data_IF_382522877438
#
_entry.id   IF_382522877438
#
_cell.length_a   1.000
_cell.length_b   1.000
_cell.length_c   1.000
_cell.angle_alpha   90.00
_cell.angle_beta   90.00
_cell.angle_gamma   90.00
#
_symmetry.space_group_name_H-M   'P 1'
#
loop_
_entity.id
_entity.type
_entity.pdbx_description
1 polymer ?
#
# COMPACT_ATOMS: atom_id res chain seq x y z
N UNK A 1 17.11 -21.80 27.33
CA UNK A 1 16.65 -21.99 25.65
C UNK A 1 14.98 -22.86 25.72
N UNK A 2 13.83 -22.78 25.19
CA UNK A 2 12.84 -22.97 25.12
C UNK A 2 12.77 -24.61 24.41
N UNK A 3 12.21 -25.64 25.48
CA UNK A 3 12.29 -26.81 24.70
C UNK A 3 10.86 -26.92 23.42
N UNK A 4 10.49 -27.61 22.55
CA UNK A 4 9.89 -27.84 21.43
C UNK A 4 8.38 -28.10 22.18
N UNK A 5 8.58 -29.08 22.80
CA UNK A 5 7.47 -29.05 23.69
C UNK A 5 6.70 -27.80 24.37
N UNK A 6 7.35 -26.60 25.11
CA UNK A 6 7.13 -26.07 25.39
C UNK A 6 6.25 -24.70 24.83
N UNK A 7 7.17 -25.19 23.47
CA UNK A 7 6.72 -24.12 22.16
C UNK A 7 5.37 -24.80 21.40
N UNK A 8 5.28 -25.87 21.28
CA UNK A 8 3.74 -26.36 21.10
C UNK A 8 2.70 -25.90 22.02
N UNK A 9 2.99 -26.02 23.54
CA UNK A 9 1.77 -25.55 24.40
C UNK A 9 1.74 -24.47 24.81
N UNK A 10 2.56 -23.51 24.57
CA UNK A 10 2.77 -22.15 23.89
C UNK A 10 1.54 -21.89 22.82
N UNK A 11 1.89 -22.78 21.55
CA UNK A 11 1.03 -22.26 20.23
C UNK A 11 -0.52 -22.41 20.50
N UNK A 12 -0.99 -23.97 21.94
CA UNK A 12 -1.82 -24.48 22.15
C UNK A 12 -2.78 -23.56 23.22
N UNK A 13 -1.93 -22.82 23.58
CA UNK A 13 -2.73 -22.19 24.58
C UNK A 13 -3.43 -20.81 24.05
N UNK A 14 -3.23 -20.22 23.19
CA UNK A 14 -3.48 -19.58 22.28
C UNK A 14 -5.19 -19.97 21.12
N UNK A 15 -5.28 -21.24 21.19
CA UNK A 15 -6.08 -22.01 20.36
C UNK A 15 -7.85 -21.08 20.82
N UNK A 16 -8.09 -20.22 19.37
CA UNK A 16 -9.16 -19.90 19.92
C UNK A 16 -9.25 -18.50 20.34
N UNK A 17 -8.15 -17.95 20.57
CA UNK A 17 -7.91 -16.64 21.35
C UNK A 17 -7.06 -16.04 20.41
N UNK A 18 -6.27 -15.98 19.58
CA UNK A 18 -5.26 -15.23 18.89
C UNK A 18 -6.04 -15.96 17.07
N UNK A 19 -5.33 -15.13 16.14
CA UNK A 19 -5.49 -15.52 14.98
C UNK A 19 -3.56 -16.28 14.63
N UNK A 20 -4.23 -17.14 13.94
CA UNK A 20 -3.59 -18.07 13.61
C UNK A 20 -1.69 -17.36 13.17
N UNK A 21 -1.82 -16.12 12.26
CA UNK A 21 -1.28 -15.85 11.64
C UNK A 21 -0.53 -14.81 13.39
N UNK A 22 -1.00 -14.52 14.14
CA UNK A 22 -0.35 -13.60 15.21
C UNK A 22 0.53 -14.57 16.20
N UNK A 23 -0.33 -15.89 16.63
CA UNK A 23 0.69 -17.10 17.24
C UNK A 23 1.80 -17.26 16.67
N UNK A 24 1.80 -17.55 14.71
CA UNK A 24 2.95 -17.77 14.44
C UNK A 24 3.70 -16.80 14.31
N UNK A 25 3.20 -15.30 14.30
CA UNK A 25 4.30 -14.30 14.17
C UNK A 25 4.75 -14.03 16.19
N UNK A 26 4.29 -14.25 16.69
CA UNK A 26 5.11 -14.58 18.49
C UNK A 26 5.99 -15.95 18.13
N UNK A 27 5.85 -16.52 17.55
CA UNK A 27 6.77 -18.10 17.38
C UNK A 27 8.29 -17.64 16.89
N UNK A 28 7.90 -16.73 15.91
CA UNK A 28 8.72 -16.09 15.01
C UNK A 28 9.55 -15.22 15.53
N UNK A 29 9.29 -14.44 16.59
CA UNK A 29 9.86 -13.21 17.18
C UNK A 29 10.52 -13.86 18.52
N UNK A 30 10.47 -14.88 18.98
CA UNK A 30 10.82 -15.69 19.70
C UNK A 30 12.03 -16.69 18.95
N UNK A 31 11.78 -17.06 17.96
CA UNK A 31 12.97 -17.73 16.86
C UNK A 31 13.72 -16.65 16.73
N UNK A 32 13.47 -15.10 16.51
CA UNK A 32 14.26 -14.24 16.32
C UNK A 32 15.36 -13.67 17.42
N UNK A 33 14.90 -13.86 18.10
CA UNK A 33 15.07 -13.28 20.18
C UNK A 33 16.32 -14.59 20.14
N UNK A 34 16.32 -15.42 20.22
CA UNK A 34 17.24 -16.55 20.37
C UNK A 34 18.69 -16.75 19.24
N UNK A 35 18.11 -16.69 18.05
CA UNK A 35 19.45 -16.26 17.02
C UNK A 35 20.28 -15.18 17.32
N UNK A 36 19.50 -13.94 17.90
CA UNK A 36 20.24 -12.46 18.16
C UNK A 36 21.12 -13.07 19.27
N UNK A 37 20.60 -13.95 20.34
CA UNK A 37 21.15 -13.93 21.75
C UNK A 37 22.44 -15.36 21.43
N UNK A 38 22.66 -15.81 20.21
CA UNK A 38 23.31 -17.02 19.81
C UNK A 38 23.04 -18.26 20.47
N UNK A 39 21.57 -17.94 21.17
CA UNK A 39 20.79 -19.24 21.79
C UNK A 39 20.28 -20.74 20.50
N UNK A 40 20.27 -21.72 21.28
CA UNK A 40 19.76 -22.74 20.32
C UNK A 40 18.24 -22.53 20.32
N UNK A 41 17.97 -23.05 18.82
CA UNK A 41 16.44 -22.97 18.81
C UNK A 41 16.03 -24.27 18.50
N UNK A 42 15.22 -24.51 19.46
CA UNK A 42 14.83 -26.22 19.34
C UNK A 42 13.62 -26.51 18.74
N UNK A 43 12.83 -26.02 17.98
CA UNK A 43 11.63 -25.79 17.18
C UNK A 43 12.08 -26.55 16.22
N UNK A 44 10.95 -27.83 16.08
CA UNK A 44 10.60 -28.66 14.75
C UNK A 44 9.28 -29.07 14.02
N UNK A 45 9.19 -29.95 13.95
CA UNK A 45 8.61 -30.71 13.13
C UNK A 45 7.26 -31.33 13.82
N UNK A 46 6.78 -30.85 14.76
CA UNK A 46 6.00 -31.45 15.58
C UNK A 46 5.46 -29.82 16.06
N UNK A 47 6.50 -28.76 16.45
CA UNK A 47 5.61 -27.50 16.41
C UNK A 47 5.13 -26.51 15.12
N UNK A 48 5.43 -27.03 14.20
CA UNK A 48 4.80 -27.37 12.46
C UNK A 48 3.40 -27.84 12.42
N UNK A 49 3.49 -28.96 13.13
CA UNK A 49 2.26 -29.54 12.80
C UNK A 49 1.25 -28.91 13.91
N UNK A 50 1.77 -28.86 14.87
CA UNK A 50 0.41 -28.05 16.36
C UNK A 50 0.48 -26.44 15.59
N UNK A 51 1.60 -25.93 14.94
CA UNK A 51 0.73 -24.71 14.30
C UNK A 51 -0.77 -24.39 13.09
N UNK A 52 -0.09 -25.55 12.77
CA UNK A 52 -1.19 -26.16 11.54
C UNK A 52 -2.45 -26.49 12.43
N UNK A 53 -2.41 -27.17 13.14
CA UNK A 53 -3.79 -28.27 14.17
C UNK A 53 -4.67 -26.58 14.69
N UNK A 54 -3.34 -25.58 15.36
CA UNK A 54 -3.77 -24.35 15.70
C UNK A 54 -4.38 -23.85 14.37
N UNK A 55 -4.64 -23.22 13.25
CA UNK A 55 -4.95 -22.95 12.55
C UNK A 55 -6.36 -23.37 11.89
N UNK A 56 -6.15 -25.00 11.95
CA UNK A 56 -7.74 -25.31 11.39
C UNK A 56 -8.40 -25.73 12.51
N UNK A 57 -8.25 -25.77 13.86
CA UNK A 57 -9.04 -25.46 14.91
C UNK A 57 -9.51 -24.26 15.03
N UNK A 58 -9.30 -23.15 14.33
CA UNK A 58 -9.89 -21.36 14.13
C UNK A 58 -11.28 -21.87 13.84
N UNK A 59 -12.18 -20.79 14.34
CA UNK A 59 -13.43 -20.94 13.76
C UNK A 59 -13.79 -19.94 12.48
N UNK A 60 -14.20 -20.42 11.59
CA UNK A 60 -14.47 -19.44 10.77
C UNK A 60 -14.66 -17.99 11.05
N UNK A 61 -15.26 -17.79 12.10
CA UNK A 61 -15.54 -15.75 12.12
C UNK A 61 -14.36 -15.40 12.56
N UNK A 62 -13.64 -16.28 12.61
CA UNK A 62 -11.86 -15.85 12.63
C UNK A 62 -11.14 -14.93 11.24
N UNK A 63 -12.35 -15.15 10.54
CA UNK A 63 -11.36 -15.00 8.83
C UNK A 63 -12.50 -13.81 8.38
N UNK A 64 -11.61 -12.62 8.39
CA UNK A 64 -12.28 -11.37 7.78
C UNK A 64 -12.63 -12.28 6.45
N UNK A 65 -14.06 -11.85 5.58
CA UNK A 65 -14.15 -11.92 4.52
C UNK A 65 -12.87 -10.96 3.58
N UNK A 66 -12.74 -11.56 2.54
CA UNK A 66 -12.01 -10.74 1.60
C UNK A 66 -12.70 -9.25 1.09
N UNK A 67 -12.00 -8.52 0.98
CA UNK A 67 -12.63 -6.84 0.66
C UNK A 67 -12.92 -6.91 -0.61
N UNK A 68 -13.89 -6.46 -1.53
CA UNK A 68 -14.05 -5.89 -2.61
C UNK A 68 -12.93 -5.57 -3.25
N UNK A 69 -13.13 -5.37 -4.88
CA UNK A 69 -11.95 -4.66 -5.21
C UNK A 69 -12.85 -3.55 -6.01
N UNK A 70 -11.62 -2.83 -5.91
CA UNK A 70 -12.07 -0.78 -6.24
C UNK A 70 -12.11 -1.42 -8.11
N UNK A 71 -13.38 -0.65 -8.16
CA UNK A 71 -14.12 -0.73 -10.06
C UNK A 71 -13.76 -0.09 -10.58
N UNK A 72 -14.14 0.43 -12.14
CA UNK A 72 -13.71 1.65 -12.75
C UNK A 72 -15.24 2.04 -12.49
N UNK A 73 -16.39 0.89 -12.23
CA UNK A 73 -18.02 1.95 -12.05
C UNK A 73 -17.42 3.23 -11.27
N UNK A 74 -16.84 2.24 -9.34
CA UNK A 74 -16.38 3.27 -8.56
C UNK A 74 -15.69 4.91 -8.50
N UNK A 75 -14.91 4.63 -9.50
CA UNK A 75 -14.05 5.55 -10.46
C UNK A 75 -14.55 6.65 -11.46
N UNK A 76 -15.51 6.29 -11.49
CA UNK A 76 -16.95 6.94 -12.38
C UNK A 76 -17.69 7.80 -11.36
N UNK A 77 -18.46 7.25 -10.71
CA UNK A 77 -18.82 7.50 -9.12
C UNK A 77 -18.66 8.78 -8.78
N UNK A 78 -17.17 8.45 -8.47
CA UNK A 78 -16.31 9.07 -7.89
C UNK A 78 -15.83 10.96 -8.72
N UNK A 79 -15.78 10.75 -10.16
CA UNK A 79 -15.25 11.01 -10.75
C UNK A 79 -16.81 12.24 -11.11
N UNK A 80 -18.19 11.71 -10.70
CA UNK A 80 -19.24 12.54 -10.93
C UNK A 80 -19.62 13.43 -9.85
N UNK A 81 -18.93 12.74 -8.94
CA UNK A 81 -19.20 13.54 -7.27
C UNK A 81 -18.10 14.40 -6.81
N UNK A 82 -17.28 14.75 -7.24
CA UNK A 82 -16.11 15.32 -7.15
C UNK A 82 -16.22 16.98 -7.80
N UNK A 83 -15.97 17.85 -7.77
CA UNK A 83 -15.65 19.60 -8.17
C UNK A 83 -14.27 19.63 -8.65
N UNK A 84 -13.96 19.24 -9.85
CA UNK A 84 -12.89 19.84 -10.51
C UNK A 84 -12.11 20.95 -10.42
N UNK A 85 -13.30 21.82 -10.26
CA UNK A 85 -12.74 23.53 -9.80
C UNK A 85 -11.86 23.38 -8.20
N UNK A 86 -12.17 22.15 -7.44
CA UNK A 86 -11.47 22.32 -5.79
C UNK A 86 -10.05 21.91 -6.47
N UNK A 87 -8.98 22.36 -5.86
CA UNK A 87 -7.99 21.86 -5.53
C UNK A 87 -7.23 20.59 -5.17
N UNK A 88 -8.18 20.52 -3.94
CA UNK A 88 -8.05 19.21 -3.51
C UNK A 88 -8.95 17.99 -4.24
N UNK A 89 -10.10 18.33 -4.64
CA UNK A 89 -10.94 17.04 -5.47
C UNK A 89 -10.38 16.46 -6.75
N UNK A 90 -9.44 17.56 -7.11
CA UNK A 90 -8.79 17.77 -8.54
C UNK A 90 -7.75 16.56 -8.08
N UNK A 91 -6.93 16.84 -6.91
CA UNK A 91 -5.69 16.11 -6.68
C UNK A 91 -6.41 14.55 -6.21
N UNK A 92 -7.74 14.02 -5.41
CA UNK A 92 -8.37 12.94 -5.12
C UNK A 92 -8.63 12.74 -6.56
N UNK A 93 -9.10 13.14 -7.70
CA UNK A 93 -9.36 11.93 -8.79
C UNK A 93 -8.09 11.95 -9.55
N UNK A 94 -7.53 12.64 -9.56
CA UNK A 94 -6.16 12.25 -9.98
C UNK A 94 -5.05 11.17 -9.62
N UNK A 95 -5.13 11.21 -8.20
CA UNK A 95 -4.19 10.52 -6.95
C UNK A 95 -5.22 8.82 -7.35
N UNK A 96 -6.50 8.50 -7.45
CA UNK A 96 -7.49 7.41 -7.16
C UNK A 96 -7.38 6.82 -8.94
N UNK A 97 -7.30 7.71 -10.19
CA UNK A 97 -7.53 7.24 -11.52
C UNK A 97 -5.58 6.54 -11.56
N UNK A 98 -4.42 7.59 -11.30
CA UNK A 98 -3.45 6.97 -11.18
C UNK A 98 -3.02 5.62 -10.46
N UNK A 99 -3.62 5.82 -9.38
CA UNK A 99 -3.30 4.40 -8.39
C UNK A 99 -3.96 3.30 -8.88
N UNK A 100 -5.11 3.30 -9.58
CA UNK A 100 -6.15 2.50 -9.93
C UNK A 100 -5.32 1.78 -11.13
N UNK A 101 -5.25 2.31 -11.85
CA UNK A 101 -4.92 2.42 -14.03
C UNK A 101 -3.34 1.64 -13.63
N UNK A 102 -2.45 2.56 -12.99
CA UNK A 102 -1.11 1.77 -12.76
C UNK A 102 -1.08 1.06 -11.47
N UNK A 103 -1.92 0.42 -10.89
CA UNK A 103 -2.02 -0.92 -10.21
C UNK A 103 -0.75 -0.79 -9.01
N UNK A 104 -0.90 0.63 -8.57
CA UNK A 104 -0.30 0.58 -7.11
C UNK A 104 -1.12 1.11 -5.80
N UNK A 105 -0.01 0.68 -4.79
CA UNK A 105 -0.77 0.58 -3.50
C UNK A 105 -0.67 2.63 -3.45
N UNK A 106 -2.07 2.92 -2.79
CA UNK A 106 -1.51 4.37 -2.08
C UNK A 106 -0.41 4.79 -1.27
N UNK A 107 -0.13 3.90 -0.07
CA UNK A 107 0.44 4.21 0.62
C UNK A 107 1.88 3.92 -0.23
N UNK A 108 1.98 4.25 -1.13
CA UNK A 108 3.66 4.51 -2.04
C UNK A 108 3.27 5.18 -2.69
N UNK A 109 2.09 5.96 -2.97
CA UNK A 109 1.96 7.13 -3.65
C UNK A 109 2.07 8.35 -2.86
N UNK A 110 1.41 8.45 -2.16
CA UNK A 110 0.75 9.66 -1.06
C UNK A 110 1.70 9.43 0.06
N UNK A 111 2.04 10.45 1.04
CA UNK A 111 2.41 10.55 2.62
C UNK A 111 1.90 10.00 3.13
N UNK A 112 2.17 9.41 4.15
CA UNK A 112 1.48 8.88 5.41
C UNK A 112 0.76 10.43 6.36
N UNK A 113 1.55 11.85 5.74
CA UNK A 113 1.79 12.91 7.02
C UNK A 113 1.12 14.07 5.97
N UNK A 114 0.50 15.03 6.32
CA UNK A 114 -0.07 16.11 5.66
C UNK A 114 0.60 16.89 5.27
N UNK A 115 1.30 17.69 6.17
CA UNK A 115 2.51 18.50 5.67
C UNK A 115 3.92 18.12 5.40
N UNK A 116 4.18 16.89 5.78
CA UNK A 116 5.77 16.23 5.59
C UNK A 116 5.19 15.10 4.63
N UNK A 117 6.33 14.67 4.24
CA UNK A 117 6.81 13.44 3.37
C UNK A 117 7.96 12.60 3.89
N UNK A 118 8.54 11.56 3.55
CA UNK A 118 9.96 10.90 3.34
C UNK A 118 10.42 10.93 2.12
N UNK A 119 11.16 12.14 1.76
CA UNK A 119 12.14 11.85 0.42
C UNK A 119 12.51 10.07 0.09
N UNK A 120 12.87 9.94 -0.91
CA UNK A 120 12.76 8.80 -1.27
C UNK A 120 11.90 7.57 -1.12
N UNK A 121 10.69 7.83 -0.53
CA UNK A 121 9.24 6.75 -0.63
C UNK A 121 8.13 7.47 -0.62
N UNK A 122 8.32 9.09 -1.11
CA UNK A 122 6.96 9.38 -1.79
C UNK A 122 7.51 9.77 -3.08
N UNK A 123 6.27 9.74 -3.91
CA UNK A 123 6.44 9.33 -5.23
C UNK A 123 6.45 11.46 -5.86
N UNK A 124 7.29 11.81 -5.79
CA UNK A 124 7.43 13.57 -6.39
C UNK A 124 6.78 13.64 -7.78
N UNK A 125 6.62 15.46 -7.91
CA UNK A 125 5.96 15.65 -9.18
C UNK A 125 7.44 15.51 -10.04
N UNK A 126 8.62 15.55 -10.15
CA UNK A 126 9.76 15.17 -10.58
C UNK A 126 9.81 13.56 -11.31
N UNK A 127 9.25 12.82 -10.77
CA UNK A 127 9.09 11.36 -10.78
C UNK A 127 7.90 11.27 -11.80
N UNK A 128 6.99 12.22 -12.48
CA UNK A 128 6.38 12.03 -13.77
C UNK A 128 6.93 12.31 -14.69
N UNK A 129 7.07 11.51 -15.98
CA UNK A 129 8.09 12.02 -17.11
C UNK A 129 7.08 12.83 -17.89
N UNK A 130 7.81 13.59 -19.04
CA UNK A 130 6.46 13.67 -20.23
C UNK A 130 6.26 12.77 -20.79
N UNK A 131 5.29 13.18 -21.62
CA UNK A 131 4.59 11.77 -22.57
C UNK A 131 4.86 11.38 -23.04
N UNK A 132 4.79 9.96 -23.32
CA UNK A 132 5.21 9.14 -24.07
C UNK A 132 5.05 9.18 -25.85
N UNK A 133 3.84 9.11 -25.59
CA UNK A 133 2.83 9.22 -27.18
C UNK A 133 2.15 10.34 -27.53
N UNK A 134 1.80 10.13 -28.74
CA UNK A 134 0.29 11.47 -28.95
C UNK A 134 -1.05 10.51 -27.88
N UNK A 135 -0.67 9.54 -27.68
CA UNK A 135 -1.70 9.13 -26.82
C UNK A 135 -1.78 9.48 -25.39
N UNK A 136 -0.39 10.51 -25.04
CA UNK A 136 0.13 11.10 -23.98
C UNK A 136 -0.11 10.42 -22.21
N UNK A 137 0.08 9.24 -22.84
CA UNK A 137 0.66 8.04 -21.62
C UNK A 137 2.10 8.44 -20.95
N UNK A 138 2.26 8.36 -19.76
CA UNK A 138 3.27 9.00 -18.65
C UNK A 138 3.82 7.64 -18.08
N UNK A 139 5.03 7.92 -17.89
CA UNK A 139 5.74 6.75 -16.96
C UNK A 139 5.95 7.60 -15.45
N UNK A 140 5.64 6.55 -14.66
CA UNK A 140 5.48 7.33 -13.43
C UNK A 140 6.84 6.63 -12.38
N UNK A 141 7.94 6.85 -11.88
CA UNK A 141 9.13 6.05 -11.04
C UNK A 141 8.23 6.60 -9.21
N UNK A 142 8.55 5.28 -8.82
CA UNK A 142 8.05 5.03 -7.69
C UNK A 142 9.28 4.72 -6.86
N UNK A 143 9.72 5.79 -5.90
CA UNK A 143 11.03 5.11 -5.55
C UNK A 143 11.19 4.26 -4.25
N UNK A 144 10.61 3.84 -3.81
CA UNK A 144 10.34 2.06 -2.71
C UNK A 144 9.26 1.72 -2.86
N UNK A 145 9.83 0.50 -3.14
CA UNK A 145 8.57 -0.32 -3.19
C UNK A 145 9.01 -1.97 -2.01
N UNK A 146 8.71 -2.01 -1.16
CA UNK A 146 8.64 -3.43 -0.33
C UNK A 146 9.85 -4.63 -0.52
N UNK A 147 9.40 -4.66 -2.14
CA UNK A 147 10.67 -5.89 -2.85
C UNK A 147 11.59 -5.23 -3.12
N UNK A 148 11.90 -3.58 -3.83
CA UNK A 148 13.32 -3.29 -4.45
C UNK A 148 13.62 -2.72 -3.89
N UNK A 149 13.53 -1.99 -2.27
CA UNK A 149 13.89 -1.27 -1.67
C UNK A 149 14.02 -0.09 -2.49
N UNK A 150 15.23 0.95 -2.45
CA UNK A 150 15.77 2.00 -3.22
C UNK A 150 15.94 1.60 -4.31
N UNK A 151 15.54 0.68 -4.67
CA UNK A 151 16.27 0.75 -6.58
C UNK A 151 14.85 0.87 -7.25
N UNK A 152 13.45 1.24 -6.57
CA UNK A 152 12.21 1.71 -7.27
C UNK A 152 11.72 1.02 -8.45
N UNK A 153 10.28 1.40 -8.97
CA UNK A 153 10.24 0.85 -10.37
C UNK A 153 9.37 2.05 -10.94
N UNK A 154 9.35 1.33 -12.37
CA UNK A 154 8.64 2.41 -13.13
C UNK A 154 7.28 1.71 -12.61
N UNK A 155 5.84 2.41 -13.25
CA UNK A 155 4.80 2.23 -13.55
C UNK A 155 4.49 2.85 -15.13
N UNK A 156 3.18 2.42 -15.68
CA UNK A 156 2.75 2.73 -16.98
C UNK A 156 1.46 3.61 -16.80
N UNK A 157 1.05 4.47 -16.35
CA UNK A 157 0.03 5.84 -16.80
C UNK A 157 -0.59 5.57 -18.17
N UNK A 158 -1.67 4.85 -18.81
CA UNK A 158 -2.22 5.11 -19.97
C UNK A 158 -3.28 5.35 -19.96
N UNK A 159 -3.83 6.02 -21.04
CA UNK A 159 -5.11 7.15 -21.35
C UNK A 159 -6.12 6.08 -21.64
N UNK A 160 -7.17 6.41 -20.80
CA UNK A 160 -9.04 5.82 -20.98
C UNK A 160 -9.73 6.52 -21.89
N UNK A 161 -10.97 5.75 -22.20
CA UNK A 161 -11.76 6.13 -23.07
C UNK A 161 -12.87 7.22 -22.15
N UNK A 162 -13.22 7.16 -21.01
CA UNK A 162 -13.85 7.76 -19.71
C UNK A 162 -13.89 8.58 -19.07
N UNK A 163 -14.98 9.19 -17.90
CA UNK A 163 -14.04 10.06 -16.87
C UNK A 163 -12.97 9.49 -15.69
N UNK A 164 -12.85 7.92 -16.25
CA UNK A 164 -11.96 7.68 -15.51
C UNK A 164 -10.41 7.78 -15.80
N UNK A 165 -10.04 8.39 -17.05
CA UNK A 165 -8.71 8.40 -17.75
C UNK A 165 -7.70 9.07 -16.66
N UNK A 166 -6.77 8.24 -16.24
CA UNK A 166 -5.75 9.43 -15.13
C UNK A 166 -5.02 10.46 -16.19
N UNK A 167 -4.74 10.63 -17.15
CA UNK A 167 -4.06 11.31 -18.15
C UNK A 167 -4.77 12.53 -17.93
N UNK A 168 -5.95 12.77 -18.18
CA UNK A 168 -6.86 14.12 -18.23
C UNK A 168 -7.21 14.57 -16.67
N UNK A 169 -7.36 13.51 -15.51
CA UNK A 169 -7.11 13.73 -14.15
C UNK A 169 -6.17 14.73 -13.45
N UNK A 170 -4.90 13.80 -14.62
CA UNK A 170 -3.37 14.31 -14.31
C UNK A 170 -3.27 15.62 -14.50
N UNK A 171 -3.62 15.62 -15.80
CA UNK A 171 -3.45 17.19 -16.27
C UNK A 171 -3.44 18.36 -16.07
N UNK A 172 -5.10 17.81 -15.50
CA UNK A 172 -6.40 18.78 -14.66
C UNK A 172 -5.71 19.40 -13.38
N UNK A 173 -4.82 18.40 -12.77
CA UNK A 173 -4.17 18.74 -11.41
C UNK A 173 -2.94 19.02 -11.65
N UNK A 174 -2.11 18.82 -12.49
CA UNK A 174 -1.07 20.12 -12.33
C UNK A 174 -1.21 21.12 -13.05
N UNK A 175 -2.34 21.27 -13.93
CA UNK A 175 -2.36 22.80 -14.58
C UNK A 175 -3.13 23.50 -13.12
N UNK A 176 -3.87 23.18 -12.00
CA UNK A 176 -4.70 23.97 -11.28
C UNK A 176 -3.73 24.00 -9.95
N UNK A 177 -2.95 23.32 -9.72
CA UNK A 177 -2.06 23.02 -8.45
C UNK A 177 -0.94 23.22 -9.12
N UNK A 178 -0.31 23.11 -9.72
CA UNK A 178 1.02 23.36 -10.18
C UNK A 178 2.49 23.10 -9.20
N UNK A 179 1.79 22.09 -8.66
CA UNK A 179 3.29 21.23 -8.08
C UNK A 179 4.24 21.43 -7.99
N UNK A 180 5.33 22.01 -7.30
CA UNK A 180 6.77 22.08 -7.65
C UNK A 180 7.34 20.78 -7.66
N UNK A 181 8.62 20.65 -8.62
CA UNK A 181 8.90 19.55 -8.98
C UNK A 181 9.73 18.64 -7.89
N UNK A 182 10.30 19.09 -6.97
CA UNK A 182 10.63 18.54 -5.70
C UNK A 182 9.12 17.81 -4.37
N UNK A 183 8.22 18.50 -4.51
CA UNK A 183 7.32 17.84 -3.19
C UNK A 183 6.53 17.29 -4.17
N UNK A 184 5.57 16.53 -3.58
CA UNK A 184 5.18 15.00 -3.87
C UNK A 184 3.74 15.44 -5.24
N UNK A 185 3.54 14.55 -5.75
CA UNK A 185 2.69 14.76 -7.00
C UNK A 185 1.89 15.35 -6.92
N UNK A 186 0.72 14.56 -6.31
CA UNK A 186 -0.34 15.15 -5.38
C UNK A 186 -0.96 15.91 -4.58
N UNK A 187 0.31 17.01 -4.13
CA UNK A 187 0.32 18.06 -3.44
C UNK A 187 -0.88 18.77 -4.46
N UNK A 188 -1.45 19.73 -3.04
CA UNK A 188 -2.59 20.73 -3.66
C UNK A 188 -2.73 21.90 -3.35
N UNK A 189 -2.75 22.67 -3.39
CA UNK A 189 -3.05 24.70 -3.14
C UNK A 189 -3.71 24.55 -2.09
N UNK A 190 -3.41 24.95 -1.04
CA UNK A 190 -4.81 25.30 0.48
C UNK A 190 -4.67 26.71 -0.24
N UNK A 191 -6.34 27.15 -0.86
CA UNK A 191 -6.92 28.51 -0.99
C UNK A 191 -6.88 29.09 0.46
N UNK A 192 -6.12 30.04 0.54
CA UNK A 192 -5.64 31.44 1.65
C UNK A 192 -7.46 31.69 1.69
N UNK A 193 -8.06 30.86 2.59
CA UNK A 193 -9.09 31.69 3.12
C UNK A 193 -8.26 32.74 4.16
N UNK A 194 -8.21 34.11 4.23
CA UNK A 194 -8.01 35.30 5.04
C UNK A 194 -8.98 35.24 5.81
#
# INVERSE_FOLDING_TARGET
PFSEYLLCAFAVSHIGLLASSTVRGCIAALKAWHLYLDLPWHGGPHLNLILNGVKNSMPSSSRHPLRPPVTCNMLLSLSSLLDLHSFLDSAVLAVATATFYGQCCLGKILSSWEDTFLDGHTVLTSHLSEPLSSNQSRKLFLPFTKVSKSRGKFVYICRQADASDPISALKHHLLINSPPSEVPLFSYQLSLHG
#
